data_IF_347469208682
#
_entry.id   IF_347469208682
#
_cell.length_a   1.000
_cell.length_b   1.000
_cell.length_c   1.000
_cell.angle_alpha   90.00
_cell.angle_beta   90.00
_cell.angle_gamma   90.00
#
_symmetry.space_group_name_H-M   'P 1'
#
loop_
_entity.id
_entity.type
_entity.pdbx_description
1 polymer ?
#
# COMPACT_ATOMS: atom_id res chain seq x y z
N UNK A 1 37.60 44.83 85.82
CA UNK A 1 36.26 44.79 84.87
C UNK A 1 36.73 44.96 83.70
N UNK A 2 37.56 44.25 83.08
CA UNK A 2 37.96 44.84 81.53
C UNK A 2 38.06 43.31 80.38
N UNK A 3 37.59 42.29 80.78
CA UNK A 3 37.63 41.12 80.16
C UNK A 3 36.35 40.85 79.90
N UNK A 4 35.07 40.48 81.03
CA UNK A 4 33.73 40.21 80.51
C UNK A 4 33.14 40.96 78.92
N UNK A 5 33.46 42.37 79.14
CA UNK A 5 32.48 42.85 77.88
C UNK A 5 33.64 42.98 76.51
N UNK A 6 34.71 42.23 76.67
CA UNK A 6 35.00 42.14 75.26
C UNK A 6 34.74 40.78 75.10
N UNK A 7 34.40 39.80 75.57
CA UNK A 7 33.55 38.27 75.31
C UNK A 7 32.66 38.44 74.90
N UNK A 8 31.33 39.23 75.66
CA UNK A 8 30.30 39.62 75.04
C UNK A 8 30.27 40.02 73.84
N UNK A 9 30.95 41.24 73.70
CA UNK A 9 30.86 41.41 72.17
C UNK A 9 31.51 40.85 71.36
N UNK A 10 32.22 39.85 71.35
CA UNK A 10 32.49 38.96 70.14
C UNK A 10 31.86 37.88 69.72
N UNK A 11 30.72 37.50 71.20
CA UNK A 11 29.86 36.45 70.96
C UNK A 11 28.70 37.38 70.22
N UNK A 12 28.45 38.63 70.28
CA UNK A 12 27.34 39.19 69.52
C UNK A 12 27.63 39.71 68.50
N UNK A 13 28.94 39.76 68.05
CA UNK A 13 29.57 39.76 66.21
C UNK A 13 29.39 38.43 65.71
N UNK A 14 29.81 37.61 66.19
CA UNK A 14 30.13 36.23 66.41
C UNK A 14 28.55 35.55 65.77
N UNK A 15 27.41 35.97 66.37
CA UNK A 15 26.05 35.80 66.58
C UNK A 15 25.48 36.69 65.29
N UNK A 16 25.82 37.96 65.25
CA UNK A 16 25.33 38.67 64.10
C UNK A 16 25.78 38.17 63.01
N UNK A 17 26.95 37.79 62.49
CA UNK A 17 28.01 37.26 61.64
C UNK A 17 26.98 36.01 60.87
N UNK A 18 26.63 34.77 61.98
CA UNK A 18 25.88 33.91 61.47
C UNK A 18 24.34 34.01 61.05
N UNK A 19 23.48 35.12 62.09
CA UNK A 19 22.83 35.60 61.52
C UNK A 19 22.45 36.29 60.27
N UNK A 20 23.70 36.87 60.26
CA UNK A 20 23.24 37.94 58.59
C UNK A 20 23.63 36.53 57.41
N UNK A 21 24.45 35.40 57.91
CA UNK A 21 25.35 34.62 56.80
C UNK A 21 23.55 33.27 56.48
N UNK A 22 23.12 33.31 57.35
CA UNK A 22 21.55 32.47 57.41
C UNK A 22 20.70 33.27 56.46
N UNK A 23 20.87 34.42 56.41
CA UNK A 23 19.65 35.32 55.83
C UNK A 23 20.03 35.13 54.12
N UNK A 24 20.99 34.67 53.63
CA UNK A 24 21.63 35.10 52.38
C UNK A 24 21.30 33.50 52.10
N UNK A 25 20.96 32.51 52.39
CA UNK A 25 20.25 30.88 52.40
C UNK A 25 19.27 30.84 51.77
N UNK A 26 18.17 31.81 52.58
CA UNK A 26 17.24 32.15 52.33
C UNK A 26 16.19 32.68 50.98
N UNK A 27 17.18 33.39 50.14
CA UNK A 27 16.86 33.88 48.41
C UNK A 27 17.42 32.56 47.55
N UNK A 28 17.18 31.30 47.65
CA UNK A 28 16.95 30.61 46.69
C UNK A 28 15.41 30.89 45.60
N UNK A 29 15.95 32.03 44.84
CA UNK A 29 15.03 32.02 44.02
C UNK A 29 15.25 30.18 43.11
N UNK A 30 13.42 30.37 43.35
CA UNK A 30 12.83 29.00 42.66
C UNK A 30 13.22 29.13 41.23
N UNK A 31 13.99 28.21 40.83
CA UNK A 31 14.25 27.74 39.38
C UNK A 31 13.14 27.37 38.49
N UNK A 32 12.08 28.26 37.91
CA UNK A 32 10.65 28.19 37.78
C UNK A 32 11.02 27.19 36.38
N UNK A 33 10.81 26.06 36.00
CA UNK A 33 11.01 25.65 34.41
C UNK A 33 10.59 26.95 33.28
N UNK A 34 11.22 27.29 32.57
CA UNK A 34 10.88 28.49 31.88
C UNK A 34 9.78 27.36 31.37
N UNK A 35 8.83 28.10 31.12
CA UNK A 35 7.11 28.14 30.18
C UNK A 35 7.43 27.75 28.76
N UNK A 36 7.62 27.54 28.28
CA UNK A 36 8.09 26.96 27.07
C UNK A 36 6.94 27.88 26.25
N UNK A 37 7.51 28.77 24.76
CA UNK A 37 6.52 29.07 23.80
C UNK A 37 5.30 28.02 23.76
N UNK A 38 4.11 28.75 22.84
CA UNK A 38 3.35 28.42 22.68
C UNK A 38 3.64 26.77 21.56
N UNK A 39 2.95 25.76 21.88
CA UNK A 39 3.15 24.94 20.98
C UNK A 39 2.88 25.68 19.57
N UNK A 40 3.97 24.60 18.60
CA UNK A 40 4.32 24.78 17.39
C UNK A 40 3.12 24.11 16.65
N UNK A 41 2.42 24.73 15.96
CA UNK A 41 1.05 24.20 15.06
C UNK A 41 1.60 23.91 13.67
N UNK A 42 2.87 24.45 13.03
CA UNK A 42 3.30 24.66 11.65
C UNK A 42 3.89 23.24 11.34
N UNK A 43 3.39 22.98 10.11
CA UNK A 43 4.23 21.80 9.49
C UNK A 43 5.91 22.66 8.78
N UNK A 44 6.59 21.68 8.45
CA UNK A 44 8.25 21.78 7.93
C UNK A 44 7.46 22.39 6.89
N UNK A 45 8.44 23.66 5.97
CA UNK A 45 8.24 23.99 4.63
C UNK A 45 9.38 23.98 3.74
N UNK A 46 9.29 23.59 2.78
CA UNK A 46 9.78 22.69 1.39
C UNK A 46 10.20 24.01 1.05
N UNK A 47 11.97 24.44 0.86
CA UNK A 47 12.53 25.27 0.54
C UNK A 47 12.98 25.15 -0.58
N UNK A 48 13.62 23.46 -1.13
CA UNK A 48 14.24 23.45 -2.32
C UNK A 48 14.80 21.98 -2.45
N UNK A 49 15.66 21.82 -3.36
CA UNK A 49 15.82 20.29 -4.05
C UNK A 49 17.27 20.21 -4.55
N UNK A 50 17.92 19.43 -4.33
CA UNK A 50 18.81 18.71 -5.73
C UNK A 50 18.86 17.69 -6.01
N UNK A 51 18.22 16.97 -6.95
CA UNK A 51 17.77 18.19 -8.73
C UNK A 51 16.77 18.78 -7.73
N UNK A 52 16.40 20.58 -9.10
CA UNK A 52 15.69 20.69 -8.32
C UNK A 52 13.85 20.49 -8.85
N UNK A 53 12.70 20.32 -8.48
CA UNK A 53 11.46 19.79 -7.89
C UNK A 53 11.45 20.28 -9.78
N UNK A 54 10.80 18.90 -10.27
CA UNK A 54 10.95 18.94 -11.61
C UNK A 54 11.54 19.03 -12.90
N UNK A 55 12.59 18.72 -12.03
CA UNK A 55 14.11 18.61 -13.33
C UNK A 55 13.39 18.03 -14.32
N UNK A 56 14.09 18.17 -15.40
CA UNK A 56 14.07 17.57 -17.00
C UNK A 56 15.58 16.83 -17.00
N UNK A 57 15.74 15.72 -17.86
CA UNK A 57 16.95 15.46 -18.24
C UNK A 57 18.14 15.27 -17.20
N UNK A 58 17.17 14.62 -15.61
CA UNK A 58 18.28 14.36 -14.85
C UNK A 58 18.62 12.87 -14.76
N UNK A 59 20.25 13.10 -14.80
CA UNK A 59 21.06 11.30 -14.54
C UNK A 59 21.52 11.37 -12.99
N UNK A 60 20.74 12.35 -11.92
CA UNK A 60 21.11 12.27 -10.63
C UNK A 60 19.98 11.20 -10.15
N UNK A 61 20.88 10.17 -9.44
CA UNK A 61 20.56 9.51 -8.43
C UNK A 61 19.98 9.63 -7.24
N UNK A 62 20.91 10.66 -6.54
CA UNK A 62 20.69 11.24 -5.18
C UNK A 62 20.01 12.76 -5.22
N UNK A 63 18.99 12.40 -4.40
CA UNK A 63 18.09 13.57 -4.03
C UNK A 63 18.27 13.76 -2.94
N UNK A 64 18.61 15.36 -3.07
CA UNK A 64 18.23 15.90 -1.09
C UNK A 64 17.52 17.25 -1.41
N UNK A 65 16.46 16.74 -0.10
CA UNK A 65 15.04 17.76 0.00
C UNK A 65 15.41 18.38 0.89
N UNK A 66 15.45 19.74 1.08
CA UNK A 66 15.58 21.01 2.23
C UNK A 66 14.59 21.74 2.64
N UNK A 67 14.51 21.74 3.75
CA UNK A 67 13.49 22.09 4.63
C UNK A 67 13.91 23.34 5.08
N UNK A 68 12.72 23.96 6.13
CA UNK A 68 13.02 25.16 6.87
C UNK A 68 13.63 24.99 8.28
N UNK A 69 13.20 24.01 8.52
CA UNK A 69 13.09 23.35 10.18
C UNK A 69 13.86 22.29 10.30
N UNK A 70 13.94 21.15 11.47
CA UNK A 70 14.74 20.29 11.45
C UNK A 70 13.19 19.24 11.22
N UNK A 71 13.77 18.21 10.95
CA UNK A 71 12.45 17.20 9.96
C UNK A 71 12.91 15.81 10.42
N UNK A 72 12.11 14.64 10.99
CA UNK A 72 11.68 13.20 11.13
C UNK A 72 11.28 12.26 9.84
N UNK A 73 11.29 11.16 9.80
CA UNK A 73 10.52 10.73 9.08
C UNK A 73 9.99 9.20 9.68
N UNK A 74 8.77 9.60 9.27
CA UNK A 74 8.04 8.13 9.83
C UNK A 74 7.61 7.52 9.02
N UNK A 75 8.02 5.92 9.42
CA UNK A 75 7.19 4.75 8.22
C UNK A 75 7.16 4.93 7.24
N UNK A 76 8.73 5.04 7.03
CA UNK A 76 9.36 4.99 5.47
C UNK A 76 9.12 4.05 4.51
N UNK A 77 8.95 2.73 5.44
CA UNK A 77 8.48 1.43 4.27
C UNK A 77 7.11 1.38 4.21
N UNK A 78 6.22 1.82 4.95
CA UNK A 78 4.97 2.08 4.60
C UNK A 78 4.23 3.05 3.97
N UNK A 79 5.44 3.87 3.98
CA UNK A 79 4.06 5.54 3.60
C UNK A 79 5.23 6.01 2.56
N UNK A 80 6.19 5.89 2.25
CA UNK A 80 6.60 6.29 0.87
C UNK A 80 7.14 5.49 0.03
N UNK A 81 6.63 5.58 -0.86
CA UNK A 81 6.55 5.06 -2.24
C UNK A 81 7.65 5.75 -3.81
N UNK A 82 8.44 5.01 -4.26
CA UNK A 82 9.13 5.28 -5.20
C UNK A 82 8.22 4.78 -6.56
N UNK A 83 8.12 5.57 -7.61
CA UNK A 83 7.96 5.13 -8.73
C UNK A 83 8.67 5.82 -10.16
N UNK A 84 8.88 4.74 -11.05
CA UNK A 84 8.25 3.38 -11.04
C UNK A 84 9.07 2.89 -10.33
N UNK A 85 8.37 1.19 -9.61
CA UNK A 85 9.02 0.46 -8.30
C UNK A 85 10.52 0.21 -8.94
N UNK A 86 11.34 0.42 -7.64
CA UNK A 86 12.51 -0.09 -7.49
C UNK A 86 12.77 -1.45 -6.97
N UNK A 87 14.06 -1.93 -8.13
CA UNK A 87 13.90 -3.60 -7.60
C UNK A 87 14.75 -3.52 -6.12
N UNK A 88 16.07 -2.63 -5.87
CA UNK A 88 16.92 -2.37 -4.84
C UNK A 88 15.87 -1.27 -4.18
N UNK A 89 15.89 -1.70 -2.93
CA UNK A 89 14.96 -0.38 -2.21
C UNK A 89 15.68 0.40 -1.72
N UNK A 90 15.08 1.89 -1.88
CA UNK A 90 15.78 2.66 -2.43
C UNK A 90 16.40 3.47 -0.45
N UNK A 91 17.37 3.93 -0.48
CA UNK A 91 18.25 4.63 1.13
C UNK A 91 17.58 5.61 1.39
N UNK A 92 16.42 6.26 1.83
CA UNK A 92 15.84 7.37 2.85
C UNK A 92 16.00 7.79 3.72
N UNK A 93 16.79 9.27 4.13
CA UNK A 93 17.31 9.06 5.59
C UNK A 93 17.42 10.73 5.51
N UNK A 94 16.86 11.03 7.31
CA UNK A 94 16.80 12.38 7.19
C UNK A 94 18.21 12.88 7.65
N UNK A 95 18.38 14.15 7.56
CA UNK A 95 19.91 14.44 7.62
C UNK A 95 19.15 16.36 7.76
N UNK A 96 19.26 16.42 9.33
CA UNK A 96 18.89 18.05 9.98
C UNK A 96 17.75 18.05 9.13
N UNK A 97 17.85 19.24 9.03
CA UNK A 97 16.54 20.01 7.76
C UNK A 97 16.71 19.78 6.44
N UNK A 98 16.13 17.84 6.32
CA UNK A 98 17.27 17.59 4.99
C UNK A 98 16.89 16.20 4.55
N UNK A 99 16.30 15.74 3.78
CA UNK A 99 15.55 14.22 3.41
C UNK A 99 16.98 14.23 2.28
N UNK A 100 18.00 12.85 2.46
CA UNK A 100 18.47 12.31 1.38
C UNK A 100 17.75 11.34 0.73
N UNK A 101 17.65 10.83 -0.37
CA UNK A 101 17.19 9.69 -1.02
C UNK A 101 18.01 9.40 -1.95
N UNK A 102 18.20 7.69 -2.08
CA UNK A 102 19.22 7.55 -3.32
C UNK A 102 18.57 6.34 -3.64
N UNK A 103 18.68 6.80 -4.82
CA UNK A 103 18.00 5.41 -5.83
C UNK A 103 19.03 5.07 -5.88
N UNK A 104 19.16 3.37 -6.17
CA UNK A 104 20.48 2.39 -6.15
C UNK A 104 20.34 1.87 -7.78
N UNK A 105 19.23 1.49 -8.23
CA UNK A 105 18.84 1.11 -9.46
C UNK A 105 19.30 2.34 -10.47
N UNK A 106 19.38 1.90 -11.67
CA UNK A 106 19.97 2.42 -12.55
C UNK A 106 18.57 3.37 -13.19
N UNK A 107 18.58 4.38 -13.55
CA UNK A 107 17.37 4.97 -14.49
C UNK A 107 16.66 4.86 -15.72
N UNK A 108 15.47 4.49 -15.52
CA UNK A 108 14.85 4.28 -16.92
C UNK A 108 15.06 5.48 -17.70
N UNK A 109 15.64 5.34 -18.77
CA UNK A 109 15.33 6.33 -19.92
C UNK A 109 13.81 7.21 -20.05
N UNK A 110 13.80 8.32 -20.51
CA UNK A 110 12.28 9.01 -20.95
C UNK A 110 10.83 8.49 -20.18
N UNK A 111 11.66 8.63 -18.51
CA UNK A 111 11.08 8.59 -17.59
C UNK A 111 10.50 9.36 -16.75
N UNK A 112 9.24 9.57 -16.02
CA UNK A 112 9.02 10.77 -14.80
C UNK A 112 9.10 10.16 -13.57
N UNK A 113 10.08 10.15 -12.65
CA UNK A 113 10.95 9.54 -11.14
C UNK A 113 9.14 10.29 -10.33
N UNK A 114 8.81 10.04 -9.05
CA UNK A 114 8.32 10.38 -8.44
C UNK A 114 8.40 9.73 -6.68
N UNK A 115 8.62 10.47 -6.19
CA UNK A 115 8.87 9.82 -4.90
C UNK A 115 7.66 10.86 -3.97
N UNK A 116 6.59 9.82 -3.75
CA UNK A 116 5.63 10.41 -2.76
C UNK A 116 5.36 9.57 -1.52
N UNK A 117 5.96 11.01 -0.49
CA UNK A 117 5.98 11.22 1.07
C UNK A 117 4.96 10.70 1.79
N UNK A 118 3.80 11.04 1.11
CA UNK A 118 2.63 11.26 2.05
C UNK A 118 2.58 12.22 2.87
N UNK A 119 2.71 11.42 4.10
CA UNK A 119 2.56 12.05 5.59
C UNK A 119 3.78 11.78 6.35
N UNK A 120 4.82 10.95 5.69
CA UNK A 120 5.79 10.66 6.38
C UNK A 120 7.35 11.76 6.35
N UNK A 121 6.87 12.91 5.97
CA UNK A 121 7.45 13.72 6.81
C UNK A 121 7.30 14.78 7.76
N UNK A 122 7.65 15.33 9.25
CA UNK A 122 7.06 15.62 10.19
C UNK A 122 7.89 16.54 10.82
N UNK A 123 7.86 17.53 11.16
CA UNK A 123 8.49 18.91 12.09
C UNK A 123 9.62 17.45 13.62
N UNK A 124 10.46 17.39 14.17
CA UNK A 124 11.22 17.27 14.87
C UNK A 124 10.66 17.04 16.39
N UNK A 125 9.90 18.37 16.49
CA UNK A 125 9.74 18.77 18.26
C UNK A 125 8.13 18.84 18.36
N UNK A 126 7.15 19.25 17.73
CA UNK A 126 6.38 18.90 17.72
C UNK A 126 5.08 17.68 16.77
N UNK A 127 5.81 17.27 16.09
CA UNK A 127 5.18 15.93 14.96
C UNK A 127 4.53 16.27 14.35
N UNK A 128 3.83 17.94 13.72
CA UNK A 128 2.95 18.21 12.69
C UNK A 128 4.11 17.53 11.42
N UNK A 129 2.73 16.94 10.93
CA UNK A 129 3.12 16.05 9.54
C UNK A 129 3.01 17.27 8.21
N UNK A 130 3.55 17.58 7.13
CA UNK A 130 3.50 18.02 6.27
C UNK A 130 2.48 17.53 5.52
N UNK A 131 1.97 16.45 5.53
CA UNK A 131 1.18 16.15 4.17
C UNK A 131 0.85 16.34 2.61
N UNK A 132 0.93 15.07 2.32
CA UNK A 132 0.92 14.75 1.08
C UNK A 132 1.83 15.16 -0.17
N UNK A 133 3.18 15.19 0.51
CA UNK A 133 4.54 15.74 -0.33
C UNK A 133 4.90 14.67 -1.07
N UNK A 134 4.79 15.50 -2.61
CA UNK A 134 5.80 14.50 -3.52
C UNK A 134 6.25 15.29 -4.12
N UNK A 135 7.94 14.70 -4.38
CA UNK A 135 8.90 14.97 -5.29
C UNK A 135 8.50 14.22 -6.56
N UNK A 136 9.01 14.88 -7.83
CA UNK A 136 9.17 14.66 -8.85
C UNK A 136 10.49 15.01 -9.52
N UNK A 137 10.88 13.83 -10.76
CA UNK A 137 11.51 14.89 -11.50
C UNK A 137 11.87 14.03 -12.78
N UNK A 138 12.29 13.64 -14.35
CA UNK A 138 12.18 13.45 -15.12
C UNK A 138 13.86 13.06 -15.81
N UNK A 139 14.18 12.05 -16.26
CA UNK A 139 15.05 11.45 -17.28
C UNK A 139 14.79 11.98 -18.41
N UNK A 140 13.28 12.11 -18.95
CA UNK A 140 13.20 13.48 -20.32
C UNK A 140 12.98 14.30 -20.29
N UNK A 141 12.57 14.73 -21.32
CA UNK A 141 12.04 16.48 -21.61
C UNK A 141 10.91 16.66 -21.22
N UNK A 142 10.24 15.72 -20.76
CA UNK A 142 8.93 16.13 -19.96
C UNK A 142 8.67 15.24 -18.65
N UNK A 143 7.50 15.67 -17.79
CA UNK A 143 7.22 15.37 -16.93
C UNK A 143 5.46 15.31 -17.04
N UNK A 144 5.62 13.53 -16.45
CA UNK A 144 4.27 13.12 -16.38
C UNK A 144 3.49 13.79 -15.32
N UNK A 145 2.12 14.05 -15.29
CA UNK A 145 1.15 14.52 -14.30
C UNK A 145 -0.37 14.12 -14.01
N UNK A 146 -0.54 13.42 -14.75
CA UNK A 146 -1.73 12.36 -14.68
C UNK A 146 -1.94 12.08 -13.76
N UNK A 147 -3.33 11.87 -12.69
CA UNK A 147 -3.61 11.14 -11.67
C UNK A 147 -4.57 10.39 -11.77
N UNK A 148 -4.50 8.86 -10.96
CA UNK A 148 -5.52 7.72 -11.27
C UNK A 148 -6.13 7.74 -10.19
N UNK A 149 -7.04 8.16 -9.46
CA UNK A 149 -7.40 7.14 -7.47
C UNK A 149 -8.52 6.50 -7.73
N UNK A 150 -8.77 6.42 -6.50
CA UNK A 150 -9.68 4.93 -6.08
C UNK A 150 -10.00 5.22 -4.96
N UNK A 151 -10.80 3.96 -4.58
CA UNK A 151 -10.89 2.47 -3.25
C UNK A 151 -10.35 1.23 -3.64
N UNK A 152 -9.73 0.75 -2.77
CA UNK A 152 -9.69 -0.58 -2.98
C UNK A 152 -10.09 -1.49 -1.56
N UNK A 153 -11.33 -2.53 -2.11
CA UNK A 153 -11.41 -2.57 -0.83
C UNK A 153 -11.46 -4.57 -0.72
N UNK A 154 -11.91 -5.18 0.31
CA UNK A 154 -12.12 -6.98 0.29
C UNK A 154 -13.26 -7.29 -0.03
N UNK A 155 -13.18 -8.41 -1.36
CA UNK A 155 -14.06 -9.20 -2.14
C UNK A 155 -15.40 -9.32 -1.16
N UNK A 156 -14.58 -10.20 -0.29
CA UNK A 156 -15.24 -11.12 0.85
C UNK A 156 -16.50 -10.07 1.79
N UNK A 157 -15.72 -8.91 2.38
CA UNK A 157 -16.27 -8.33 3.10
C UNK A 157 -16.62 -6.91 3.17
N UNK A 158 -16.04 -6.02 1.93
CA UNK A 158 -16.03 -4.94 1.64
C UNK A 158 -15.56 -3.90 2.36
N UNK A 159 -14.39 -4.47 3.67
CA UNK A 159 -13.52 -3.82 4.60
C UNK A 159 -12.21 -2.85 3.40
N UNK A 160 -12.03 -1.75 3.86
CA UNK A 160 -10.89 -1.12 3.14
C UNK A 160 -9.27 -2.04 3.43
N UNK A 161 -9.18 -1.76 2.75
CA UNK A 161 -7.60 -2.63 3.00
C UNK A 161 -6.52 -1.75 2.62
N UNK A 162 -5.77 -1.37 3.98
CA UNK A 162 -4.48 -0.84 3.99
C UNK A 162 -3.45 -0.82 3.47
N UNK A 163 -2.43 -0.74 2.94
CA UNK A 163 -0.67 -1.03 1.90
C UNK A 163 -0.86 -1.55 1.11
N UNK A 164 -2.21 -2.14 0.41
CA UNK A 164 -2.03 -2.76 -0.85
C UNK A 164 -1.16 -2.00 -2.18
N UNK A 165 -0.50 -2.81 -2.57
CA UNK A 165 0.04 -1.85 -3.82
C UNK A 165 -1.28 -1.72 -5.10
N UNK A 166 -1.07 -0.80 -5.63
CA UNK A 166 -2.26 -0.63 -6.81
C UNK A 166 -1.19 0.29 -7.92
N UNK A 167 -1.25 -0.57 -8.68
CA UNK A 167 -0.10 -0.49 -9.48
C UNK A 167 -1.05 -0.39 -11.50
N UNK A 168 -0.25 0.01 -12.27
CA UNK A 168 -0.51 0.44 -13.73
C UNK A 168 0.10 -0.61 -14.23
N UNK A 169 0.00 -0.95 -15.75
CA UNK A 169 0.37 -1.64 -16.97
C UNK A 169 0.11 -0.87 -18.23
N UNK A 170 0.72 -0.17 -19.49
CA UNK A 170 0.58 0.17 -19.95
C UNK A 170 0.06 -1.24 -21.15
N UNK A 171 1.24 -2.70 -20.59
CA UNK A 171 0.82 -3.63 -21.23
C UNK A 171 -0.87 -4.03 -21.02
N UNK A 172 -1.69 -3.80 -22.76
CA UNK A 172 -2.67 -4.94 -22.09
C UNK A 172 -2.88 -6.22 -22.04
N UNK A 173 -2.25 -6.87 -22.02
CA UNK A 173 -2.79 -8.45 -22.03
C UNK A 173 -2.80 -8.43 -20.47
N UNK A 174 -4.18 -9.54 -20.04
CA UNK A 174 -4.23 -9.53 -19.11
C UNK A 174 -3.46 -10.32 -18.21
N UNK A 175 -2.05 -10.76 -18.43
CA UNK A 175 -1.26 -11.30 -18.08
C UNK A 175 -0.13 -10.67 -17.73
N UNK A 176 0.05 -9.25 -17.59
CA UNK A 176 1.06 -8.50 -17.84
C UNK A 176 1.35 -8.56 -16.18
N UNK A 177 0.29 -8.54 -15.18
CA UNK A 177 0.45 -8.30 -13.76
C UNK A 177 1.49 -9.60 -13.38
N UNK A 178 1.48 -10.98 -13.92
CA UNK A 178 1.96 -11.54 -12.95
C UNK A 178 3.71 -12.30 -14.18
N UNK A 179 4.22 -11.27 -15.03
CA UNK A 179 5.12 -11.20 -15.69
C UNK A 179 5.93 -10.11 -15.46
N UNK A 180 5.53 -8.85 -15.70
CA UNK A 180 6.08 -7.72 -15.54
C UNK A 180 5.68 -7.15 -14.45
N UNK A 181 6.81 -6.41 -13.84
CA UNK A 181 6.22 -5.38 -12.71
C UNK A 181 5.85 -4.19 -13.03
N UNK A 182 4.63 -3.01 -11.70
CA UNK A 182 3.94 -2.26 -12.24
C UNK A 182 5.07 -1.26 -12.92
N UNK A 183 4.28 -0.08 -13.58
CA UNK A 183 4.82 0.97 -14.32
C UNK A 183 4.81 2.34 -13.31
N UNK A 184 3.74 2.11 -13.04
CA UNK A 184 3.41 3.15 -11.71
C UNK A 184 2.61 2.30 -10.59
N UNK A 185 2.86 3.02 -9.82
CA UNK A 185 2.38 2.06 -8.25
C UNK A 185 1.91 3.44 -7.12
N UNK A 186 1.04 3.04 -6.39
CA UNK A 186 0.79 3.85 -5.20
C UNK A 186 0.32 2.62 -4.11
N UNK A 187 -0.26 2.96 -3.07
CA UNK A 187 -0.68 2.59 -2.01
C UNK A 187 -1.25 2.25 -1.42
N UNK A 188 -2.54 1.75 -0.59
CA UNK A 188 -3.91 2.25 -0.10
C UNK A 188 -3.70 2.61 1.60
N UNK A 189 -4.50 4.14 1.63
CA UNK A 189 -4.74 4.31 2.89
C UNK A 189 -5.14 3.67 4.05
N UNK A 190 -5.53 4.23 5.43
CA UNK A 190 -6.12 3.01 5.65
C UNK A 190 -7.80 3.03 6.02
N UNK A 191 -8.39 4.13 4.89
CA UNK A 191 -9.37 3.91 4.52
C UNK A 191 -9.73 3.49 2.83
N UNK A 192 -8.63 2.91 2.66
CA UNK A 192 -8.63 1.74 1.28
C UNK A 192 -8.32 2.73 0.05
N UNK A 193 -8.09 4.15 0.39
CA UNK A 193 -7.86 5.29 -0.56
C UNK A 193 -6.82 4.98 -1.30
N UNK A 194 -6.26 5.18 -2.61
CA UNK A 194 -5.37 4.72 -3.08
C UNK A 194 -5.30 6.66 -4.68
N UNK A 195 -3.97 6.96 -5.01
CA UNK A 195 -3.92 7.87 -5.56
C UNK A 195 -2.38 7.28 -6.27
N UNK A 196 -2.39 7.23 -7.46
CA UNK A 196 -1.22 6.99 -8.44
C UNK A 196 -0.91 8.24 -9.29
N UNK A 197 -0.25 9.38 -8.84
CA UNK A 197 0.49 10.27 -9.66
C UNK A 197 1.58 10.10 -10.65
N UNK A 198 1.67 11.52 -11.50
CA UNK A 198 2.73 11.72 -12.41
C UNK A 198 2.13 10.81 -13.55
N UNK A 199 1.34 10.14 -13.80
CA UNK A 199 1.03 9.53 -15.29
C UNK A 199 0.83 9.86 -16.52
N UNK A 200 1.75 9.49 -17.77
CA UNK A 200 1.73 9.47 -18.90
C UNK A 200 0.15 9.54 -19.36
N UNK A 201 -0.15 10.17 -20.16
CA UNK A 201 -1.15 10.12 -21.48
C UNK A 201 -0.73 9.12 -21.88
N UNK A 202 -2.35 8.19 -21.95
CA UNK A 202 -2.03 6.78 -22.33
C UNK A 202 -3.73 5.32 -21.87
N UNK A 203 -3.21 4.45 -22.18
CA UNK A 203 -3.98 3.38 -22.27
C UNK A 203 -3.66 2.28 -20.78
N UNK A 204 -4.34 2.56 -20.12
CA UNK A 204 -3.45 1.43 -18.89
C UNK A 204 -4.37 -0.05 -18.00
N UNK A 205 -4.41 -0.86 -17.48
CA UNK A 205 -4.54 -1.43 -16.93
C UNK A 205 -4.71 -1.27 -15.30
N UNK A 206 -5.49 -1.26 -14.55
CA UNK A 206 -5.56 -1.00 -13.13
C UNK A 206 -5.34 -2.54 -12.63
N UNK A 207 -4.48 -3.04 -11.66
CA UNK A 207 -4.16 -4.13 -10.81
C UNK A 207 -3.79 -3.92 -9.12
N UNK A 208 -4.41 -4.24 -8.53
CA UNK A 208 -4.12 -4.47 -6.56
C UNK A 208 -3.14 -5.71 -6.50
N UNK A 209 -2.22 -5.85 -5.87
CA UNK A 209 -1.34 -6.66 -5.14
C UNK A 209 -0.72 -6.35 -4.05
N UNK A 210 -1.34 -7.78 -3.32
CA UNK A 210 -0.61 -7.43 -1.80
C UNK A 210 0.50 -8.62 -1.66
N UNK A 211 1.78 -7.56 -2.35
CA UNK A 211 2.99 -8.40 -2.42
C UNK A 211 3.76 -8.30 -0.93
N UNK A 212 4.33 -9.73 -1.18
CA UNK A 212 4.28 -10.54 0.09
C UNK A 212 6.14 -10.53 -0.17
N UNK A 213 6.71 -10.79 -1.46
CA UNK A 213 8.27 -10.64 -1.30
C UNK A 213 8.77 -9.56 -1.87
N UNK A 214 7.86 -8.47 -2.19
CA UNK A 214 8.31 -7.48 -2.91
C UNK A 214 9.01 -7.25 -4.14
N UNK A 215 8.09 -8.37 -5.18
CA UNK A 215 8.76 -7.66 -6.38
C UNK A 215 8.12 -7.37 -7.43
N UNK A 216 6.69 -6.71 -7.04
CA UNK A 216 6.11 -6.12 -8.04
C UNK A 216 5.51 -7.59 -8.97
N UNK A 217 5.39 -7.82 -8.83
CA UNK A 217 4.69 -9.16 -9.52
C UNK A 217 3.87 -9.98 -8.71
N UNK A 218 2.47 -10.47 -9.62
CA UNK A 218 1.78 -11.65 -8.90
C UNK A 218 2.67 -13.14 -9.18
N UNK A 219 3.15 -13.40 -8.41
CA UNK A 219 3.36 -15.02 -8.70
C UNK A 219 3.52 -16.32 -7.54
N UNK A 220 2.79 -15.67 -6.35
CA UNK A 220 2.67 -16.20 -4.91
C UNK A 220 0.82 -16.44 -5.17
N UNK A 221 0.87 -17.67 -5.17
CA UNK A 221 -0.67 -17.92 -4.96
C UNK A 221 -1.20 -17.45 -3.75
N UNK A 222 -0.89 -16.93 -2.66
CA UNK A 222 -1.07 -16.50 -1.51
C UNK A 222 -1.18 -15.28 -1.27
N UNK A 223 -0.80 -14.24 -2.22
CA UNK A 223 -1.19 -13.06 -2.35
C UNK A 223 -2.26 -12.69 -2.30
N UNK A 224 -2.54 -11.66 -2.17
CA UNK A 224 -4.53 -11.23 -2.76
C UNK A 224 -3.92 -9.75 -3.81
N UNK A 225 -5.15 -10.11 -4.62
CA UNK A 225 -5.02 -9.88 -5.89
C UNK A 225 -6.18 -9.10 -6.49
N UNK A 226 -6.12 -7.92 -7.38
CA UNK A 226 -7.97 -6.94 -7.63
C UNK A 226 -7.23 -6.90 -8.62
N UNK A 227 -8.48 -6.87 -9.52
CA UNK A 227 -8.37 -6.57 -11.17
C UNK A 227 -9.48 -5.72 -11.37
N UNK A 228 -9.16 -4.49 -12.56
CA UNK A 228 -9.88 -3.77 -12.77
C UNK A 228 -10.43 -4.35 -14.04
N UNK A 229 -11.73 -4.15 -14.63
CA UNK A 229 -12.61 -4.88 -15.49
C UNK A 229 -12.53 -4.20 -16.93
N UNK A 230 -12.23 -2.30 -16.63
CA UNK A 230 -12.00 -1.63 -17.81
C UNK A 230 -10.65 -1.04 -18.21
N UNK A 231 -10.54 -0.44 -19.25
CA UNK A 231 -8.88 0.02 -19.69
C UNK A 231 -9.14 1.26 -19.08
N UNK A 232 -8.22 2.08 -18.12
CA UNK A 232 -7.76 3.34 -17.15
C UNK A 232 -7.75 4.23 -18.59
N UNK A 233 -7.83 5.11 -18.69
CA UNK A 233 -7.09 6.25 -19.84
C UNK A 233 -7.67 7.27 -18.85
N UNK A 234 -6.25 7.79 -17.90
CA UNK A 234 -6.07 9.16 -17.73
C UNK A 234 -6.79 10.55 -18.11
N UNK A 235 -7.30 11.57 -17.48
CA UNK A 235 -7.10 12.52 -18.34
C UNK A 235 -7.34 13.75 -17.46
N UNK A 236 -7.68 14.86 -17.54
CA UNK A 236 -7.58 16.19 -16.45
C UNK A 236 -8.69 16.93 -17.62
N UNK A 237 -9.28 17.63 -16.13
CA UNK A 237 -10.14 18.41 -16.99
C UNK A 237 -10.68 19.90 -15.83
N UNK A 238 -10.59 21.15 -16.35
CA UNK A 238 -10.61 22.66 -15.44
C UNK A 238 -11.26 22.56 -14.97
N UNK A 239 -11.88 22.72 -13.77
CA UNK A 239 -13.15 22.94 -12.81
C UNK A 239 -13.06 24.01 -12.33
N UNK A 240 -13.96 24.46 -11.63
CA UNK A 240 -14.19 26.22 -10.84
C UNK A 240 -14.34 25.47 -9.15
N UNK A 241 -13.46 25.90 -8.12
CA UNK A 241 -14.37 25.72 -7.09
C UNK A 241 -14.29 27.09 -6.19
N UNK A 242 -15.37 27.24 -5.72
CA UNK A 242 -15.59 28.40 -4.89
C UNK A 242 -15.05 28.03 -3.44
N UNK A 243 -14.42 29.37 -3.19
CA UNK A 243 -13.65 29.49 -1.96
C UNK A 243 -14.33 30.66 -0.76
N UNK A 244 -14.89 30.59 0.32
CA UNK A 244 -15.72 31.76 0.79
C UNK A 244 -14.65 32.07 1.96
N UNK A 245 -14.13 33.60 1.78
CA UNK A 245 -13.59 34.53 3.09
C UNK A 245 -14.87 34.80 4.12
N UNK A 246 -14.99 33.79 5.06
CA UNK A 246 -16.18 34.79 6.59
C UNK A 246 -15.65 35.67 7.43
N UNK A 247 -16.49 36.65 7.39
CA UNK A 247 -15.57 37.97 8.05
C UNK A 247 -16.10 37.81 9.50
N UNK A 248 -17.46 36.86 9.68
CA UNK A 248 -17.24 36.64 11.06
C UNK A 248 -18.16 35.42 10.88
N UNK A 249 -18.46 34.67 12.15
CA UNK A 249 -19.43 33.30 12.23
C UNK A 249 -20.44 33.17 10.94
N UNK A 250 -21.03 34.18 10.82
CA UNK A 250 -22.69 34.05 10.16
C UNK A 250 -22.36 34.81 8.43
N UNK A 251 -20.91 36.00 8.64
CA UNK A 251 -21.49 36.80 7.51
C UNK A 251 -20.37 36.45 6.63
N UNK A 252 -20.41 36.46 5.48
CA UNK A 252 -19.56 36.06 4.05
C UNK A 252 -18.82 37.48 3.53
N UNK A 253 -17.64 37.42 3.55
CA UNK A 253 -16.89 38.89 3.32
C UNK A 253 -16.71 38.60 1.95
N UNK A 254 -16.49 37.43 1.71
CA UNK A 254 -16.15 37.45 0.08
C UNK A 254 -15.98 36.29 -0.77
N UNK A 255 -16.56 35.39 -1.53
CA UNK A 255 -16.79 34.39 -2.72
C UNK A 255 -15.61 34.62 -3.79
N UNK A 256 -14.54 34.20 -3.32
CA UNK A 256 -13.34 33.45 -4.76
C UNK A 256 -13.52 32.34 -5.59
N UNK A 257 -13.94 32.78 -6.95
CA UNK A 257 -13.92 31.59 -7.59
C UNK A 257 -12.73 30.95 -8.00
N UNK A 258 -12.04 30.08 -7.81
CA UNK A 258 -10.51 29.60 -7.93
C UNK A 258 -10.61 28.57 -9.11
N UNK A 259 -10.54 28.53 -10.37
CA UNK A 259 -9.94 27.50 -11.04
C UNK A 259 -8.88 26.32 -10.54
N UNK A 260 -9.60 25.11 -11.03
CA UNK A 260 -8.32 23.92 -10.68
C UNK A 260 -8.24 23.24 -11.95
N UNK A 261 -6.99 22.12 -11.93
CA UNK A 261 -7.27 20.73 -12.75
C UNK A 261 -7.64 19.91 -11.78
N UNK A 262 -8.83 19.45 -12.49
CA UNK A 262 -8.93 18.50 -11.69
C UNK A 262 -8.82 16.90 -12.89
N UNK A 263 -8.50 15.82 -11.91
CA UNK A 263 -7.64 14.57 -12.58
C UNK A 263 -8.55 13.56 -12.52
N UNK A 264 -9.09 12.61 -13.86
CA UNK A 264 -9.80 11.59 -13.94
C UNK A 264 -9.30 10.61 -14.44
N UNK A 265 -9.76 9.20 -14.46
CA UNK A 265 -10.76 8.99 -13.05
C UNK A 265 -10.32 8.49 -11.81
N UNK A 266 -11.14 9.35 -10.66
CA UNK A 266 -11.08 9.74 -9.51
C UNK A 266 -11.78 8.87 -8.27
N UNK A 267 -12.57 8.28 -8.82
CA UNK A 267 -13.69 7.09 -8.23
C UNK A 267 -13.20 5.62 -8.86
N UNK A 268 -12.46 4.99 -8.82
CA UNK A 268 -12.10 3.77 -9.73
C UNK A 268 -12.62 2.54 -8.39
N UNK A 269 -13.16 1.69 -8.70
CA UNK A 269 -13.56 0.73 -7.39
C UNK A 269 -12.75 -0.48 -7.89
N UNK A 270 -11.58 -1.45 -6.75
CA UNK A 270 -10.54 -2.31 -6.98
C UNK A 270 -11.60 -3.40 -5.58
N UNK A 271 -11.80 -4.23 -6.42
CA UNK A 271 -12.09 -5.59 -5.03
C UNK A 271 -11.18 -6.52 -5.00
N UNK A 272 -10.14 -6.63 -4.11
CA UNK A 272 -9.15 -7.87 -3.90
C UNK A 272 -10.21 -8.97 -3.13
N UNK A 273 -9.07 -9.96 -3.74
CA UNK A 273 -9.71 -11.54 -3.25
C UNK A 273 -8.22 -12.44 -3.16
N UNK A 274 -8.18 -13.07 -2.45
CA UNK A 274 -7.14 -14.28 -2.64
C UNK A 274 -7.58 -15.56 -3.24
N UNK A 275 -7.05 -16.50 -4.40
CA UNK A 275 -7.22 -17.25 -5.49
C UNK A 275 -7.87 -18.62 -4.62
N UNK A 276 -8.40 -19.19 -4.23
CA UNK A 276 -8.97 -20.03 -4.07
C UNK A 276 -8.31 -21.49 -4.81
N UNK A 277 -6.75 -21.29 -4.44
CA UNK A 277 -6.09 -22.46 -4.86
C UNK A 277 -6.05 -23.76 -4.65
N UNK A 278 -6.75 -24.91 -5.67
CA UNK A 278 -6.74 -26.27 -5.10
C UNK A 278 -6.01 -27.19 -6.65
N UNK A 279 -5.23 -27.76 -6.13
CA UNK A 279 -4.81 -28.89 -7.07
C UNK A 279 -6.06 -30.02 -7.38
N UNK A 280 -5.52 -30.08 -8.85
CA UNK A 280 -6.51 -30.94 -9.18
C UNK A 280 -6.35 -32.66 -10.46
N UNK A 281 -6.11 -33.69 -9.43
CA UNK A 281 -5.93 -34.59 -9.60
C UNK A 281 -6.68 -35.50 -9.53
N UNK A 282 -6.52 -36.69 -10.43
CA UNK A 282 -7.20 -38.22 -9.95
C UNK A 282 -6.77 -38.52 -8.83
N UNK A 283 -7.13 -39.28 -7.44
CA UNK A 283 -6.27 -39.68 -6.46
C UNK A 283 -6.75 -41.43 -6.73
N UNK A 284 -7.98 -41.64 -6.75
CA UNK A 284 -8.13 -42.82 -7.30
C UNK A 284 -9.60 -43.16 -7.64
N UNK A 285 -9.64 -44.52 -8.21
CA UNK A 285 -11.21 -45.02 -8.83
C UNK A 285 -11.36 -46.52 -8.12
N UNK A 286 -12.38 -46.47 -7.76
CA UNK A 286 -13.12 -47.45 -6.55
C UNK A 286 -14.55 -48.28 -7.39
N UNK A 287 -14.20 -49.90 -7.34
CA UNK A 287 -15.86 -50.09 -7.48
C UNK A 287 -15.99 -50.87 -6.35
N UNK A 288 -16.60 -50.76 -5.03
CA UNK A 288 -16.83 -51.83 -4.09
C UNK A 288 -17.68 -52.63 -4.60
N UNK A 289 -18.99 -52.23 -4.84
CA UNK A 289 -20.52 -52.45 -5.06
C UNK A 289 -20.14 -52.89 -6.69
N UNK A 290 -20.93 -53.85 -7.31
CA UNK A 290 -21.06 -54.02 -8.77
C UNK A 290 -21.54 -52.82 -9.50
N UNK A 291 -22.54 -52.84 -8.90
CA UNK A 291 -23.57 -51.63 -9.15
C UNK A 291 -23.29 -49.68 -9.23
N UNK A 292 -22.17 -49.83 -8.51
CA UNK A 292 -21.19 -48.30 -8.10
C UNK A 292 -19.24 -48.66 -8.52
N UNK A 293 -19.42 -47.43 -8.67
CA UNK A 293 -18.09 -47.02 -9.39
C UNK A 293 -17.61 -45.72 -8.43
N UNK A 294 -17.01 -45.17 -7.79
CA UNK A 294 -16.44 -44.03 -7.40
C UNK A 294 -15.38 -43.34 -7.76
N UNK A 295 -14.73 -41.92 -8.38
CA UNK A 295 -13.91 -41.18 -8.66
C UNK A 295 -13.95 -40.01 -7.89
N UNK A 296 -12.52 -40.53 -7.19
CA UNK A 296 -12.08 -39.40 -6.12
C UNK A 296 -11.22 -37.88 -7.13
N UNK A 297 -11.73 -36.93 -6.86
CA UNK A 297 -10.53 -36.07 -7.48
C UNK A 297 -10.08 -35.31 -6.18
N UNK A 298 -8.74 -34.71 -6.45
CA UNK A 298 -8.07 -33.54 -5.99
C UNK A 298 -8.91 -32.16 -6.28
N UNK A 299 -9.59 -31.52 -5.25
CA UNK A 299 -9.91 -29.80 -5.37
C UNK A 299 -11.51 -30.49 -5.91
N UNK A 300 -11.76 -29.23 -6.14
CA UNK A 300 -13.26 -28.61 -6.14
C UNK A 300 -13.42 -28.29 -8.27
N UNK A 301 -14.25 -28.88 -8.87
CA UNK A 301 -14.54 -28.63 -9.88
C UNK A 301 -16.16 -27.76 -10.62
N UNK A 302 -16.15 -27.44 -11.48
CA UNK A 302 -17.39 -27.10 -11.76
C UNK A 302 -17.91 -27.56 -13.03
N UNK A 303 -16.96 -28.74 -13.56
CA UNK A 303 -17.36 -29.70 -14.51
C UNK A 303 -17.11 -31.30 -14.53
N UNK A 304 -18.01 -31.45 -14.58
CA UNK A 304 -18.05 -33.42 -14.34
C UNK A 304 -17.08 -34.15 -15.55
N UNK A 305 -16.53 -34.86 -14.91
CA UNK A 305 -15.55 -35.50 -15.85
C UNK A 305 -16.05 -36.31 -16.90
N UNK A 306 -15.40 -36.45 -18.60
CA UNK A 306 -16.36 -36.83 -19.42
C UNK A 306 -15.68 -38.39 -19.33
N UNK A 307 -16.49 -39.27 -19.68
CA UNK A 307 -16.34 -41.03 -19.40
C UNK A 307 -17.12 -41.27 -21.00
N UNK A 308 -16.35 -42.02 -21.56
CA UNK A 308 -16.60 -42.93 -22.75
C UNK A 308 -16.49 -44.49 -22.47
N UNK A 309 -17.60 -45.00 -22.85
CA UNK A 309 -17.46 -46.36 -22.10
C UNK A 309 -16.96 -47.14 -23.49
N UNK A 310 -15.92 -48.42 -23.13
CA UNK A 310 -15.53 -49.43 -23.96
C UNK A 310 -16.66 -50.66 -24.19
N UNK A 311 -17.16 -50.48 -25.18
CA UNK A 311 -18.82 -51.09 -24.72
C UNK A 311 -20.15 -51.27 -24.44
N UNK A 312 -20.28 -49.66 -24.31
CA UNK A 312 -21.67 -49.16 -23.44
C UNK A 312 -21.63 -48.25 -23.63
N UNK A 313 -23.35 -47.26 -23.99
CA UNK A 313 -23.46 -46.22 -24.34
C UNK A 313 -23.48 -45.57 -22.85
N UNK A 314 -22.40 -44.80 -22.82
CA UNK A 314 -22.19 -43.93 -21.73
C UNK A 314 -22.98 -42.81 -20.88
N UNK A 315 -23.63 -42.30 -21.91
CA UNK A 315 -25.16 -41.52 -21.47
C UNK A 315 -26.36 -41.79 -20.87
N UNK A 316 -26.71 -43.03 -20.94
CA UNK A 316 -27.74 -43.80 -20.52
C UNK A 316 -27.54 -44.93 -19.22
N UNK A 317 -26.04 -44.99 -19.52
CA UNK A 317 -25.68 -46.31 -18.39
C UNK A 317 -25.92 -46.16 -17.06
N UNK A 318 -25.96 -44.55 -16.89
CA UNK A 318 -25.22 -43.87 -15.52
C UNK A 318 -26.68 -43.15 -14.95
N UNK A 319 -26.17 -43.32 -13.71
CA UNK A 319 -27.03 -41.89 -12.92
C UNK A 319 -26.30 -41.67 -11.80
N UNK A 320 -26.02 -40.31 -11.66
CA UNK A 320 -24.20 -39.55 -11.26
C UNK A 320 -24.86 -38.68 -10.10
N UNK A 321 -24.54 -39.15 -8.76
CA UNK A 321 -24.58 -38.57 -7.91
C UNK A 321 -23.12 -37.77 -7.60
N UNK A 322 -22.90 -36.79 -7.34
CA UNK A 322 -21.93 -35.94 -7.05
C UNK A 322 -21.90 -35.11 -5.42
N UNK A 323 -21.03 -34.67 -4.57
CA UNK A 323 -20.85 -33.70 -3.83
C UNK A 323 -20.48 -32.76 -4.29
N UNK A 324 -21.28 -31.77 -3.55
CA UNK A 324 -21.15 -30.08 -3.42
C UNK A 324 -19.96 -29.36 -4.43
N UNK A 325 -18.81 -30.14 -4.04
CA UNK A 325 -17.55 -29.81 -4.77
C UNK A 325 -17.29 -30.05 -5.91
N UNK A 326 -18.19 -31.29 -6.18
CA UNK A 326 -17.75 -32.63 -7.28
C UNK A 326 -16.27 -33.26 -7.32
N UNK A 327 -15.76 -33.30 -6.57
CA UNK A 327 -14.62 -34.00 -6.00
C UNK A 327 -14.89 -35.37 -5.92
N UNK A 328 -15.80 -35.84 -5.20
CA UNK A 328 -15.91 -37.12 -5.02
C UNK A 328 -17.44 -37.62 -5.86
N UNK A 329 -17.53 -38.20 -7.02
CA UNK A 329 -18.44 -38.49 -7.69
C UNK A 329 -18.88 -40.05 -7.92
N UNK A 330 -20.16 -40.37 -7.91
CA UNK A 330 -20.54 -41.75 -7.29
C UNK A 330 -21.54 -42.03 -9.02
N UNK A 331 -21.02 -42.99 -9.88
CA UNK A 331 -21.27 -43.50 -11.24
C UNK A 331 -22.37 -44.88 -10.76
N UNK A 332 -23.46 -44.67 -10.44
CA UNK A 332 -24.49 -46.02 -10.24
C UNK A 332 -24.99 -46.10 -12.05
N UNK A 333 -24.60 -47.83 -12.10
CA UNK A 333 -24.67 -48.43 -13.16
C UNK A 333 -26.30 -48.79 -13.29
N UNK A 334 -27.33 -48.50 -14.29
CA UNK A 334 -28.53 -48.60 -14.51
C UNK A 334 -28.69 -50.05 -14.87
N UNK A 335 -27.56 -50.51 -16.44
CA UNK A 335 -27.90 -52.23 -17.10
C UNK A 335 -27.56 -53.16 -15.91
N UNK A 336 -28.17 -54.17 -15.45
CA UNK A 336 -28.11 -55.58 -15.37
C UNK A 336 -26.63 -56.46 -16.00
N UNK A 337 -26.65 -56.00 -17.08
CA UNK A 337 -25.70 -56.49 -18.11
C UNK A 337 -24.51 -56.22 -17.87
N UNK A 338 -24.47 -54.45 -17.56
CA UNK A 338 -22.70 -54.01 -17.61
C UNK A 338 -22.35 -53.98 -15.83
N UNK A 339 -23.52 -54.07 -14.91
CA UNK A 339 -23.12 -54.35 -13.59
C UNK A 339 -22.70 -55.80 -13.05
N UNK A 340 -23.07 -56.95 -14.09
CA UNK A 340 -22.35 -57.95 -13.98
C UNK A 340 -21.30 -58.52 -14.53
N UNK A 341 -20.82 -57.48 -14.60
CA UNK A 341 -19.32 -57.73 -15.48
C UNK A 341 -17.62 -57.39 -14.49
N UNK A 342 -17.10 -58.39 -14.88
CA UNK A 342 -16.09 -58.18 -14.22
C UNK A 342 -15.51 -57.46 -14.30
N UNK A 343 -15.04 -56.55 -15.10
CA UNK A 343 -14.21 -55.28 -15.34
C UNK A 343 -14.85 -54.38 -16.48
N UNK A 344 -14.92 -53.26 -15.81
CA UNK A 344 -15.29 -52.18 -16.54
C UNK A 344 -14.45 -51.24 -16.97
N UNK A 345 -14.09 -50.81 -18.56
CA UNK A 345 -13.52 -50.30 -19.31
C UNK A 345 -13.77 -49.01 -19.75
N UNK A 346 -13.63 -47.78 -19.32
CA UNK A 346 -13.81 -46.50 -19.97
C UNK A 346 -12.47 -45.84 -20.19
N UNK A 347 -12.42 -44.90 -21.45
CA UNK A 347 -11.74 -43.46 -20.99
C UNK A 347 -12.20 -42.69 -20.46
N UNK A 348 -11.60 -41.51 -19.39
CA UNK A 348 -11.67 -41.17 -18.57
C UNK A 348 -10.99 -39.43 -19.23
N UNK A 349 -12.01 -38.50 -19.27
CA UNK A 349 -11.48 -37.30 -19.22
C UNK A 349 -11.97 -36.12 -18.76
N UNK A 350 -10.82 -35.29 -18.24
CA UNK A 350 -11.12 -34.87 -17.05
C UNK A 350 -10.07 -33.12 -17.07
N UNK A 351 -10.12 -31.98 -16.34
CA UNK A 351 -9.49 -30.97 -16.00
C UNK A 351 -8.01 -31.74 -15.24
N UNK A 352 -6.83 -31.32 -15.41
CA UNK A 352 -5.88 -31.52 -14.36
C UNK A 352 -4.96 -30.59 -14.24
N UNK A 353 -4.61 -29.84 -13.53
CA UNK A 353 -3.69 -28.88 -12.96
C UNK A 353 -2.30 -29.53 -13.42
N UNK A 354 -1.86 -28.37 -14.14
CA UNK A 354 -0.76 -28.66 -14.75
C UNK A 354 0.46 -28.53 -13.62
N UNK A 355 1.33 -29.16 -13.28
CA UNK A 355 1.96 -29.23 -12.10
C UNK A 355 3.66 -28.61 -13.09
N UNK A 356 3.70 -28.51 -13.71
CA UNK A 356 5.16 -27.69 -14.85
C UNK A 356 4.85 -25.99 -14.83
N UNK A 357 4.35 -25.10 -14.60
CA UNK A 357 4.27 -24.03 -14.51
C UNK A 357 4.13 -23.23 -12.79
#
# INVERSE_FOLDING_TARGET
MNRDKQDIRRRWGIASRIAGMAVIIYSCASIGRPEGGPIDETPPHFIGSSPVADALNNTRKRIVLQFDEYIKLEGINEKVIVSPPQIQRPEIKPSGKRVIVNLLDSLKENTTYLIDFSDAISDNNEGNSLGNFSFSFSTGNTIDTLVVSGTLLDASNLEPIKGMLVGLHANLADSAFTSLPFERVSRTDSRGHFSIKGIAPGTYRLFGLMDADQNFIFNQKSEMVAFFDSLVVPRFEERWRQDTMWKDSLTIDTIIERKYTHFLPDQLLLRSFTEDYSERYLIKSERLTPNKFTLYFAGKSDTLPALRGFGFDEKEAFVIEKTLKNDTIHYWLKDSLLYKQDTLKFALTYLYTDTLS
#
